data_IF_944642911791
#
_entry.id   IF_944642911791
#
_cell.length_a   1.000
_cell.length_b   1.000
_cell.length_c   1.000
_cell.angle_alpha   90.00
_cell.angle_beta   90.00
_cell.angle_gamma   90.00
#
_symmetry.space_group_name_H-M   'P 1'
#
loop_
_entity.id
_entity.type
_entity.pdbx_description
1 polymer ?
#
# COMPACT_ATOMS: atom_id res chain seq x y z
N UNK A 1 19.63 1.99 7.71
CA UNK A 1 20.40 0.64 8.25
C UNK A 1 18.49 -0.07 7.66
N UNK A 2 19.98 -0.91 6.48
CA UNK A 2 18.70 -2.12 5.77
C UNK A 2 17.92 -2.63 6.43
N UNK A 3 16.54 -3.17 5.74
CA UNK A 3 15.25 -4.07 6.53
C UNK A 3 16.20 -5.23 6.65
N UNK A 4 15.16 -5.74 7.76
CA UNK A 4 15.70 -7.28 7.94
C UNK A 4 15.18 -8.17 6.54
N UNK A 5 14.92 -9.73 6.60
CA UNK A 5 14.35 -10.08 5.89
C UNK A 5 12.59 -10.12 5.80
N UNK A 6 12.33 -10.24 7.48
CA UNK A 6 11.00 -10.33 7.36
C UNK A 6 10.06 -8.98 7.47
N UNK A 7 11.01 -7.73 7.41
CA UNK A 7 10.77 -6.39 7.26
C UNK A 7 10.42 -6.46 6.12
N UNK A 8 11.31 -6.72 4.82
CA UNK A 8 11.01 -6.64 3.74
C UNK A 8 9.73 -7.24 3.20
N UNK A 9 9.79 -8.54 3.80
CA UNK A 9 8.56 -9.68 3.40
C UNK A 9 7.40 -8.71 3.72
N UNK A 10 6.89 -8.00 5.00
CA UNK A 10 6.42 -7.34 5.52
C UNK A 10 5.62 -6.08 4.59
N UNK A 11 6.85 -5.81 3.76
CA UNK A 11 6.49 -4.49 2.57
C UNK A 11 5.87 -5.52 1.47
N UNK A 12 6.16 -6.24 1.34
CA UNK A 12 6.22 -6.78 -0.18
C UNK A 12 4.90 -7.27 -0.12
N UNK A 13 4.25 -7.55 1.29
CA UNK A 13 3.16 -8.29 1.42
C UNK A 13 1.82 -7.58 1.80
N UNK A 14 2.45 -6.13 2.30
CA UNK A 14 1.14 -5.12 2.67
C UNK A 14 1.53 -4.45 0.91
N UNK A 15 2.32 -4.03 0.38
CA UNK A 15 1.72 -4.08 -1.39
C UNK A 15 1.28 -4.71 -2.29
N UNK A 16 1.51 -6.17 -2.05
CA UNK A 16 0.43 -6.92 -2.20
C UNK A 16 -1.12 -6.74 -2.25
N UNK A 17 -1.34 -6.42 -1.24
CA UNK A 17 -2.62 -6.14 -0.28
C UNK A 17 -3.29 -4.74 -0.92
N UNK A 18 -2.65 -4.13 -0.92
CA UNK A 18 -3.01 -2.95 -1.56
C UNK A 18 -3.92 -3.57 -2.78
N UNK A 19 -2.44 -3.85 -3.41
CA UNK A 19 -2.81 -4.13 -5.39
C UNK A 19 -3.99 -4.26 -5.29
N UNK A 20 -4.40 -5.35 -4.17
CA UNK A 20 -5.51 -6.79 -4.68
C UNK A 20 -6.84 -5.60 -3.63
N UNK A 21 -6.44 -4.73 -3.06
CA UNK A 21 -7.93 -3.63 -2.52
C UNK A 21 -7.98 -2.68 -3.70
N UNK A 22 -7.36 -2.44 -4.16
CA UNK A 22 -7.33 -1.26 -5.09
C UNK A 22 -7.85 -1.97 -6.63
N UNK A 23 -7.92 -3.17 -7.26
CA UNK A 23 -7.83 -3.78 -8.44
C UNK A 23 -9.80 -4.17 -7.45
N UNK A 24 -9.82 -4.69 -6.75
CA UNK A 24 -11.20 -4.92 -5.86
C UNK A 24 -12.16 -3.95 -6.53
N UNK A 25 -11.89 -2.37 -6.40
CA UNK A 25 -12.38 -1.31 -6.34
C UNK A 25 -12.36 -0.55 -7.82
N UNK A 26 -11.82 -1.47 -8.57
CA UNK A 26 -12.00 -0.86 -10.10
C UNK A 26 -10.99 0.27 -9.89
N UNK A 27 -9.75 0.51 -9.09
CA UNK A 27 -9.13 2.36 -9.48
C UNK A 27 -8.05 1.36 -9.53
N UNK A 28 -7.20 2.44 -10.70
CA UNK A 28 -6.31 2.22 -11.38
C UNK A 28 -5.24 3.35 -10.09
N UNK A 29 -3.96 2.82 -10.36
CA UNK A 29 -2.63 3.42 -9.31
C UNK A 29 -2.77 4.87 -9.42
N UNK A 30 -2.86 5.87 -10.48
CA UNK A 30 -3.55 7.56 -10.48
C UNK A 30 -4.77 7.61 -9.87
N UNK A 31 -5.55 6.97 -10.13
CA UNK A 31 -7.00 6.82 -9.17
C UNK A 31 -6.45 6.98 -7.66
N UNK A 32 -5.98 6.18 -7.37
CA UNK A 32 -5.60 5.83 -5.50
C UNK A 32 -4.58 6.94 -5.31
N UNK A 33 -3.67 6.97 -6.15
CA UNK A 33 -3.00 8.02 -5.71
C UNK A 33 -3.45 9.47 -5.49
N UNK A 34 -4.55 9.81 -6.42
CA UNK A 34 -5.24 11.40 -6.14
C UNK A 34 -5.96 10.76 -5.22
N UNK A 35 -7.12 9.70 -5.03
CA UNK A 35 -7.65 9.79 -3.36
C UNK A 35 -6.77 9.88 -2.21
N UNK A 36 -5.22 9.68 -2.41
CA UNK A 36 -4.18 9.65 -1.15
C UNK A 36 -3.18 10.57 -1.19
N UNK A 37 -3.54 11.38 -1.75
CA UNK A 37 -2.72 13.00 -2.43
C UNK A 37 -1.72 12.76 -2.83
N UNK A 38 -0.77 11.29 -3.19
CA UNK A 38 0.48 11.01 -4.03
C UNK A 38 0.77 10.99 -5.19
N UNK A 39 1.11 10.74 -5.48
CA UNK A 39 2.27 10.39 -6.78
C UNK A 39 1.99 9.18 -7.80
N UNK A 40 1.72 8.59 -8.92
CA UNK A 40 0.76 7.76 -8.95
C UNK A 40 2.60 6.42 -9.10
N UNK A 41 3.79 7.16 -9.06
CA UNK A 41 5.26 6.51 -8.68
C UNK A 41 4.80 5.84 -7.28
N UNK A 42 4.50 6.76 -6.27
CA UNK A 42 4.53 6.20 -5.26
C UNK A 42 3.75 5.13 -4.84
N UNK A 43 2.47 4.79 -5.38
CA UNK A 43 1.46 3.69 -5.32
C UNK A 43 2.15 2.75 -5.73
N UNK A 44 2.38 3.15 -6.88
CA UNK A 44 3.64 1.57 -8.06
C UNK A 44 4.63 1.29 -6.85
N UNK A 45 5.28 2.54 -6.48
CA UNK A 45 6.73 1.54 -4.94
C UNK A 45 6.24 0.84 -3.88
N UNK A 46 4.34 1.34 -3.32
CA UNK A 46 4.27 0.82 -2.38
C UNK A 46 3.56 -0.68 -2.94
N UNK A 47 3.15 -0.79 -4.29
CA UNK A 47 2.48 -2.21 -4.28
C UNK A 47 3.58 -3.02 -4.38
N UNK A 48 4.70 -2.89 -5.10
CA UNK A 48 6.02 -3.54 -5.47
C UNK A 48 6.89 -3.81 -4.21
N UNK A 49 6.64 -2.92 -2.61
CA UNK A 49 7.40 -3.67 -1.80
C UNK A 49 8.53 -2.96 -1.70
N UNK A 50 8.44 -1.58 -2.07
CA UNK A 50 10.08 -1.51 -2.36
C UNK A 50 10.16 -0.33 -1.57
N UNK A 51 9.76 0.44 -0.75
CA UNK A 51 9.56 1.30 0.06
C UNK A 51 9.08 1.41 1.47
N UNK A 52 9.51 2.15 2.35
CA UNK A 52 9.30 1.89 4.08
C UNK A 52 7.84 2.85 3.60
N UNK A 53 6.77 2.68 4.30
CA UNK A 53 5.88 2.96 4.47
C UNK A 53 5.87 3.86 5.54
N UNK A 54 5.72 4.95 6.08
CA UNK A 54 5.16 5.79 7.22
C UNK A 54 3.93 5.43 7.84
N UNK A 55 3.72 5.33 9.25
CA UNK A 55 2.58 5.26 9.68
C UNK A 55 1.31 6.11 8.79
N UNK A 56 1.59 7.38 8.80
CA UNK A 56 0.23 8.26 8.14
C UNK A 56 0.22 8.25 7.04
N UNK A 57 1.17 7.31 6.45
CA UNK A 57 0.98 7.01 4.62
C UNK A 57 -0.32 6.21 4.47
N UNK A 58 0.25 4.39 6.22
CA UNK A 58 -0.02 3.48 5.82
C UNK A 58 -1.96 4.04 6.05
N UNK A 59 -1.87 4.62 7.31
CA UNK A 59 -3.74 5.14 7.61
C UNK A 59 -4.20 5.64 6.12
N UNK A 60 -3.63 6.68 5.80
CA UNK A 60 -4.47 7.27 4.40
C UNK A 60 -4.76 6.33 3.52
N UNK A 61 -3.45 5.35 2.91
CA UNK A 61 -4.29 4.50 1.63
C UNK A 61 -5.46 3.62 2.72
N UNK A 62 -4.99 2.96 3.97
CA UNK A 62 -6.43 2.61 4.62
C UNK A 62 -7.42 3.44 4.44
N UNK A 63 -7.50 4.66 4.84
CA UNK A 63 -8.87 4.96 4.66
C UNK A 63 -9.50 5.64 3.41
N UNK A 64 -8.17 5.53 2.13
CA UNK A 64 -9.01 5.66 1.24
C UNK A 64 -9.70 4.62 0.13
N UNK A 65 -8.96 3.18 0.68
CA UNK A 65 -9.35 1.78 0.17
C UNK A 65 -10.71 1.04 1.34
N UNK A 66 -11.47 2.18 2.23
CA UNK A 66 -12.22 1.19 3.13
C UNK A 66 -12.33 0.26 3.67
N UNK A 67 -11.35 -0.34 3.77
CA UNK A 67 -10.96 -1.78 4.26
C UNK A 67 -10.37 -1.95 5.51
N UNK A 68 -10.37 -2.90 6.19
CA UNK A 68 -10.36 -3.70 7.57
C UNK A 68 -8.77 -3.54 7.34
N UNK A 69 -8.06 -3.06 8.27
CA UNK A 69 -6.59 -3.45 8.75
C UNK A 69 -6.06 -4.76 8.49
N UNK A 70 -7.15 -5.44 8.87
CA UNK A 70 -6.36 -7.11 8.70
C UNK A 70 -6.20 -7.62 6.94
N UNK A 71 -7.10 -6.73 6.03
CA UNK A 71 -6.98 -6.87 4.73
C UNK A 71 -5.75 -6.29 4.08
N UNK A 72 -4.96 -5.04 4.82
CA UNK A 72 -4.22 -4.43 4.60
C UNK A 72 -2.54 -5.52 5.46
N UNK A 73 -2.52 -5.37 6.35
CA UNK A 73 -1.39 -6.25 7.17
C UNK A 73 -1.46 -7.70 7.58
N UNK A 74 -2.70 -8.24 6.62
CA UNK A 74 -2.81 -9.98 7.20
C UNK A 74 -2.15 -10.70 6.04
N UNK A 75 -1.97 -12.18 5.77
CA UNK A 75 -1.96 -12.51 4.71
C UNK A 75 -2.66 -12.88 3.45
#
# INVERSE_FOLDING_TARGET
>A
MPLSHDQAALLKRFGANVRRERVRRHLTQEQLAEQVGFYPRTVQKIEAGTINVPLTTLARVQAALRCEWAELLGR
#
